data_IF_753083335979
#
_entry.id   IF_753083335979
#
_cell.length_a   1.000
_cell.length_b   1.000
_cell.length_c   1.000
_cell.angle_alpha   90.00
_cell.angle_beta   90.00
_cell.angle_gamma   90.00
#
_symmetry.space_group_name_H-M   'P 1'
#
loop_
_entity.id
_entity.type
_entity.pdbx_description
1 polymer ?
#
# COMPACT_ATOMS: atom_id res chain seq x y z
N UNK A 1 -23.99 14.12 -17.68
CA UNK A 1 -23.16 14.52 -16.91
C UNK A 1 -22.36 13.27 -16.13
N UNK A 2 -21.71 12.41 -16.35
CA UNK A 2 -20.89 10.97 -15.58
C UNK A 2 -20.20 12.24 -14.28
N UNK A 3 -20.51 12.30 -13.12
CA UNK A 3 -19.49 12.48 -11.65
C UNK A 3 -18.11 12.48 -12.62
N UNK A 4 -17.53 13.31 -12.32
CA UNK A 4 -15.97 12.72 -12.20
C UNK A 4 -15.67 12.01 -11.10
N UNK A 5 -14.81 11.23 -11.23
CA UNK A 5 -14.68 10.16 -9.92
C UNK A 5 -14.06 10.73 -9.38
N UNK A 6 -13.09 12.14 -9.55
CA UNK A 6 -12.44 12.60 -8.80
C UNK A 6 -13.47 13.59 -7.69
N UNK A 7 -14.03 14.03 -7.72
CA UNK A 7 -15.09 14.94 -6.88
C UNK A 7 -15.97 13.84 -6.27
N UNK A 8 -15.94 13.02 -5.60
CA UNK A 8 -16.40 12.01 -5.27
C UNK A 8 -15.48 11.10 -4.31
N UNK A 9 -14.50 11.15 -4.50
CA UNK A 9 -13.07 10.61 -3.94
C UNK A 9 -13.58 10.57 -2.09
N UNK A 10 -13.97 9.58 -0.74
CA UNK A 10 -13.12 9.39 0.11
C UNK A 10 -12.19 9.64 0.45
N UNK A 11 -11.89 10.22 1.79
CA UNK A 11 -10.64 9.66 2.88
C UNK A 11 -9.90 8.70 2.60
N UNK A 12 -10.86 7.13 2.25
CA UNK A 12 -10.06 6.17 2.13
C UNK A 12 -9.90 5.48 0.50
N UNK A 13 -9.48 6.59 0.07
CA UNK A 13 -9.44 6.72 -1.30
C UNK A 13 -7.38 7.11 -0.93
N UNK A 14 -6.97 6.13 -1.52
CA UNK A 14 -5.15 6.43 -1.72
C UNK A 14 -4.54 7.36 -1.79
N UNK A 15 -5.18 8.26 -3.06
CA UNK A 15 -4.58 9.75 -3.33
C UNK A 15 -5.17 10.21 -2.17
N UNK A 16 -6.44 10.41 -1.95
CA UNK A 16 -6.92 11.58 -1.22
C UNK A 16 -6.59 11.45 0.00
N UNK A 17 -6.46 10.53 0.77
CA UNK A 17 -5.60 9.97 2.03
C UNK A 17 -4.07 10.51 2.01
N UNK A 18 -3.38 10.61 0.96
CA UNK A 18 -2.21 11.36 1.12
C UNK A 18 -2.63 12.71 0.62
N UNK A 19 -2.99 13.19 0.09
CA UNK A 19 -3.45 14.44 0.25
C UNK A 19 -3.73 14.98 1.45
N UNK A 20 -4.75 14.83 1.80
CA UNK A 20 -5.14 15.11 3.10
C UNK A 20 -4.26 15.45 4.29
N UNK A 21 -3.05 14.25 4.27
CA UNK A 21 -1.93 13.95 5.19
C UNK A 21 -0.79 14.80 5.13
N UNK A 22 -1.18 15.63 3.50
CA UNK A 22 0.23 16.98 3.45
C UNK A 22 0.16 18.08 4.28
N UNK A 23 -1.00 18.15 4.94
CA UNK A 23 -1.61 19.15 5.97
C UNK A 23 -1.34 18.43 7.20
N UNK A 24 0.07 19.04 7.59
CA UNK A 24 1.14 18.74 8.80
C UNK A 24 0.05 18.94 10.29
N UNK A 25 -0.85 20.03 10.26
CA UNK A 25 -1.47 19.49 11.66
C UNK A 25 -2.52 18.79 11.75
N UNK A 26 -3.05 18.23 10.55
CA UNK A 26 -4.22 16.82 10.70
C UNK A 26 -3.06 15.60 10.89
N UNK A 27 -1.73 15.54 10.13
CA UNK A 27 -1.12 14.00 10.13
C UNK A 27 -0.57 14.25 11.99
N UNK A 28 -0.16 15.19 12.34
CA UNK A 28 0.33 15.38 13.44
C UNK A 28 -0.66 14.61 14.63
N UNK A 29 -1.89 15.39 14.79
CA UNK A 29 -3.16 15.03 15.35
C UNK A 29 -3.48 13.24 15.30
N UNK A 30 -3.31 12.81 13.64
CA UNK A 30 -3.78 11.44 13.81
C UNK A 30 -2.78 10.86 14.49
N UNK A 31 -1.42 10.94 13.56
CA UNK A 31 -0.29 10.07 14.26
C UNK A 31 0.07 9.89 15.80
N UNK A 32 -0.06 11.21 16.62
CA UNK A 32 -0.22 11.65 18.35
C UNK A 32 -1.66 10.54 18.99
N UNK A 33 -2.35 10.59 18.32
CA UNK A 33 -3.55 9.84 18.41
C UNK A 33 -3.49 8.59 18.60
N UNK A 34 -2.81 7.80 17.33
CA UNK A 34 -2.28 6.63 17.37
C UNK A 34 -1.53 5.87 18.16
N UNK A 35 -0.26 6.98 18.03
CA UNK A 35 0.63 6.63 19.49
C UNK A 35 0.22 6.45 20.35
N UNK A 36 -0.61 7.49 20.97
CA UNK A 36 -1.19 8.11 22.45
C UNK A 36 -0.05 8.75 23.39
N UNK A 37 0.63 9.58 22.17
CA UNK A 37 1.67 10.50 22.59
C UNK A 37 1.29 11.65 22.29
N UNK A 38 1.84 12.50 22.64
CA UNK A 38 2.08 14.23 22.18
C UNK A 38 3.16 14.25 21.17
N UNK A 39 3.45 14.54 20.24
CA UNK A 39 4.12 14.85 19.17
C UNK A 39 4.47 16.25 19.40
N UNK A 40 5.52 17.07 19.24
CA UNK A 40 5.45 18.09 19.56
C UNK A 40 5.51 19.22 18.04
N UNK A 41 6.15 18.32 16.82
CA UNK A 41 6.13 18.46 15.91
C UNK A 41 6.77 17.45 14.49
N UNK A 42 5.95 17.80 13.48
CA UNK A 42 6.13 16.90 12.48
C UNK A 42 7.09 17.87 11.83
N UNK A 43 8.54 17.51 11.63
CA UNK A 43 9.98 17.89 10.99
C UNK A 43 9.98 17.52 9.54
N UNK A 44 9.26 16.20 9.12
CA UNK A 44 9.38 16.00 7.82
C UNK A 44 8.30 15.45 7.22
N UNK A 45 7.73 15.39 6.24
CA UNK A 45 6.29 15.08 5.55
C UNK A 45 6.71 14.90 3.99
N UNK A 46 7.13 13.74 3.80
CA UNK A 46 6.78 13.09 2.33
C UNK A 46 5.80 12.33 1.68
N UNK A 47 5.36 12.53 0.35
CA UNK A 47 4.02 11.80 0.20
C UNK A 47 4.25 11.57 -1.18
N UNK A 48 4.14 9.83 -1.46
CA UNK A 48 4.53 9.45 -2.78
C UNK A 48 5.95 8.89 -2.72
N UNK A 49 6.91 9.04 -1.92
CA UNK A 49 8.14 8.67 -2.15
C UNK A 49 8.53 7.04 -2.84
N UNK A 50 8.95 6.87 -3.29
CA UNK A 50 9.40 5.87 -4.19
C UNK A 50 11.17 5.98 -3.86
N UNK A 51 11.10 4.88 -3.06
CA UNK A 51 12.90 3.98 -3.13
C UNK A 51 12.75 3.24 -3.90
N UNK A 52 14.04 3.10 -4.71
CA UNK A 52 14.73 2.20 -5.30
C UNK A 52 15.97 2.12 -5.57
N UNK A 53 16.37 0.88 -4.33
CA UNK A 53 17.48 0.59 -3.30
C UNK A 53 18.28 0.50 -4.63
N UNK A 54 18.14 0.05 -5.66
CA UNK A 54 19.21 -0.45 -7.15
C UNK A 54 18.16 -0.79 -8.16
N UNK A 55 18.94 -0.15 -9.75
CA UNK A 55 18.48 -0.31 -10.67
C UNK A 55 17.18 -1.21 -11.18
N UNK A 56 17.31 -2.64 -10.86
CA UNK A 56 16.92 -3.57 -11.02
C UNK A 56 16.38 -4.24 -9.79
N UNK A 57 15.82 -3.73 -8.97
CA UNK A 57 14.98 -4.01 -7.43
C UNK A 57 14.00 -3.14 -7.72
N UNK A 58 13.02 -4.21 -7.39
CA UNK A 58 11.71 -3.68 -6.88
C UNK A 58 10.99 -2.13 -6.55
N UNK A 59 10.78 -1.47 -6.63
CA UNK A 59 10.71 -0.34 -5.82
C UNK A 59 9.49 -0.06 -5.41
N UNK A 60 9.74 0.61 -3.84
CA UNK A 60 8.65 0.93 -2.97
C UNK A 60 7.87 2.44 -3.42
N UNK A 61 6.69 2.50 -3.56
CA UNK A 61 5.93 4.05 -3.48
C UNK A 61 5.10 3.86 -2.22
N UNK A 62 5.73 4.53 -1.24
CA UNK A 62 5.02 4.99 0.38
C UNK A 62 4.37 5.99 0.40
N UNK A 63 3.13 5.51 0.92
CA UNK A 63 1.92 6.72 0.93
C UNK A 63 2.51 7.82 2.19
N UNK A 64 2.75 7.80 2.87
CA UNK A 64 3.07 9.10 3.88
C UNK A 64 4.16 8.76 4.46
N UNK A 65 5.05 9.66 4.53
CA UNK A 65 6.10 9.67 5.22
C UNK A 65 6.64 10.60 5.69
N UNK A 66 6.70 10.86 7.89
CA UNK A 66 6.94 11.63 9.13
C UNK A 66 8.10 11.18 9.09
N UNK A 67 8.89 12.42 10.32
CA UNK A 67 9.41 11.95 11.00
C UNK A 67 8.96 13.17 12.55
N UNK A 68 9.03 12.52 13.42
CA UNK A 68 8.60 13.22 14.72
C UNK A 68 9.95 14.19 15.07
N UNK A 69 9.42 15.13 16.09
CA UNK A 69 11.00 15.89 16.90
C UNK A 69 12.36 14.90 17.71
N UNK A 70 11.20 13.96 17.64
CA UNK A 70 12.46 12.64 17.99
C UNK A 70 12.93 11.99 17.19
N UNK A 71 13.02 12.14 15.88
CA UNK A 71 13.40 11.54 14.99
C UNK A 71 12.65 9.77 14.41
N UNK A 72 11.51 9.84 15.14
CA UNK A 72 10.89 8.46 14.64
C UNK A 72 10.26 8.54 13.70
N UNK A 73 10.60 7.52 12.67
CA UNK A 73 9.96 7.66 11.10
C UNK A 73 8.67 6.43 11.48
N UNK A 74 7.33 7.67 10.84
CA UNK A 74 6.69 6.91 10.37
C UNK A 74 6.14 6.74 8.76
N UNK A 75 5.95 5.33 8.60
CA UNK A 75 4.78 5.40 7.29
C UNK A 75 3.61 4.94 7.46
N UNK A 76 2.62 6.02 7.11
CA UNK A 76 1.30 6.15 7.10
C UNK A 76 0.70 5.29 5.65
N UNK A 77 -0.30 4.16 5.27
CA UNK A 77 -0.37 3.71 4.20
C UNK A 77 -2.06 3.13 4.40
N UNK A 78 -2.89 3.49 3.62
CA UNK A 78 -4.26 3.21 3.35
C UNK A 78 -4.59 1.64 2.78
N UNK A 79 -4.98 0.87 3.09
CA UNK A 79 -5.69 -0.22 2.94
C UNK A 79 -6.69 -0.65 2.29
N UNK A 80 -7.65 -0.41 1.29
CA UNK A 80 -8.85 -0.51 1.02
C UNK A 80 -8.97 -2.11 1.17
N UNK A 81 -8.04 -2.63 0.06
CA UNK A 81 -8.39 -4.18 0.26
C UNK A 81 -7.27 -5.19 0.42
N UNK A 82 -7.58 -6.61 1.22
CA UNK A 82 -6.65 -7.29 1.49
C UNK A 82 -6.41 -7.93 0.01
N UNK A 83 -5.25 -7.74 -0.37
CA UNK A 83 -4.64 -8.10 -1.72
C UNK A 83 -4.11 -9.26 -1.47
N UNK A 84 -4.21 -10.25 -2.45
CA UNK A 84 -3.85 -11.74 -2.04
C UNK A 84 -2.39 -11.94 -3.27
N UNK A 85 -1.84 -12.78 -3.72
CA UNK A 85 -0.32 -13.07 -4.03
C UNK A 85 -1.13 -13.94 -5.21
N UNK A 86 -0.53 -13.68 -6.42
CA UNK A 86 -0.87 -14.72 -7.54
C UNK A 86 -0.68 -16.09 -7.59
N UNK A 87 0.24 -16.46 -6.53
CA UNK A 87 1.03 -17.92 -6.79
C UNK A 87 0.75 -18.44 -5.38
N UNK A 88 0.04 -17.79 -4.63
CA UNK A 88 0.54 -18.48 -2.96
C UNK A 88 -1.50 -18.58 -2.41
N UNK A 89 -2.14 -16.94 -3.20
CA UNK A 89 -3.51 -17.15 -2.92
C UNK A 89 -3.50 -16.63 -0.72
N UNK A 90 -2.17 -15.98 -0.51
CA UNK A 90 -2.22 -15.64 0.65
C UNK A 90 -1.81 -14.26 0.24
N UNK A 91 -2.53 -13.67 2.03
CA UNK A 91 -2.48 -12.19 1.89
C UNK A 91 -0.99 -12.01 1.60
N UNK A 92 -0.76 -10.58 0.88
CA UNK A 92 0.51 -9.76 0.54
C UNK A 92 0.67 -8.97 1.76
N UNK A 93 -0.15 -8.05 2.75
CA UNK A 93 0.23 -7.30 4.01
C UNK A 93 1.73 -7.80 4.55
N UNK A 94 1.29 -8.62 4.98
CA UNK A 94 2.66 -9.36 5.66
C UNK A 94 4.07 -9.23 5.38
N UNK A 95 3.95 -9.62 4.03
CA UNK A 95 5.25 -9.61 3.28
C UNK A 95 5.62 -8.14 2.98
N UNK A 96 4.64 -7.54 2.50
CA UNK A 96 5.06 -6.02 2.05
C UNK A 96 5.38 -5.37 4.11
N UNK A 97 4.97 -6.04 4.76
CA UNK A 97 5.60 -4.84 6.00
C UNK A 97 6.78 -5.28 6.59
N UNK A 98 7.34 -6.37 5.94
CA UNK A 98 8.79 -6.52 6.23
C UNK A 98 9.54 -5.73 4.77
N UNK A 99 9.04 -5.99 3.57
CA UNK A 99 9.72 -5.13 3.02
C UNK A 99 10.19 -3.80 2.67
N UNK A 100 8.62 -3.45 3.26
CA UNK A 100 8.69 -1.77 3.77
C UNK A 100 9.86 -1.57 4.68
N UNK A 101 9.69 -2.26 5.71
CA UNK A 101 11.02 -2.29 6.98
C UNK A 101 12.33 -2.10 6.40
N UNK A 102 12.34 -3.12 5.73
CA UNK A 102 13.60 -3.31 5.21
C UNK A 102 14.56 -1.90 3.88
N UNK A 103 13.26 -1.72 3.20
CA UNK A 103 13.78 -0.65 2.19
C UNK A 103 13.85 0.89 2.88
N UNK A 104 13.26 0.89 4.16
CA UNK A 104 13.31 2.23 5.12
C UNK A 104 14.22 2.44 6.07
N UNK A 105 14.51 0.99 6.54
CA UNK A 105 15.96 1.38 6.71
C UNK A 105 17.15 1.25 6.01
N UNK A 106 16.71 0.84 5.04
CA UNK A 106 17.94 1.56 3.89
C UNK A 106 18.26 2.67 3.39
N UNK A 107 16.91 3.40 3.44
CA UNK A 107 16.53 4.73 3.30
C UNK A 107 17.25 5.81 4.39
N UNK A 108 17.29 5.17 5.41
CA UNK A 108 17.49 6.10 6.88
C UNK A 108 19.34 5.63 7.22
N UNK A 109 19.86 4.87 6.93
CA UNK A 109 21.13 4.71 7.10
C UNK A 109 22.04 4.53 5.97
N UNK A 110 22.74 4.99 5.35
CA UNK A 110 23.88 5.65 4.50
C UNK A 110 25.30 4.91 4.85
N UNK A 111 25.73 4.42 3.81
CA UNK A 111 27.34 3.63 3.52
C UNK A 111 28.54 4.22 4.41
N UNK A 112 28.62 3.68 5.73
CA UNK A 112 29.56 4.24 6.51
C UNK A 112 29.39 4.79 7.83
N UNK A 113 27.98 4.84 8.01
CA UNK A 113 26.78 4.71 9.27
C UNK A 113 26.66 3.62 10.01
N UNK A 114 26.53 3.65 11.48
CA UNK A 114 26.65 2.74 12.41
C UNK A 114 25.35 2.36 12.53
N UNK A 115 24.74 1.27 13.11
CA UNK A 115 23.20 0.98 13.28
C UNK A 115 22.69 1.59 14.68
N UNK A 116 23.70 2.05 15.65
CA UNK A 116 23.15 3.37 16.61
C UNK A 116 22.20 4.31 15.99
N UNK A 117 22.81 4.30 14.51
CA UNK A 117 22.19 5.64 14.13
C UNK A 117 20.58 5.52 13.11
N UNK A 118 20.04 4.34 13.33
CA UNK A 118 19.08 4.09 12.59
C UNK A 118 17.50 4.38 13.86
N UNK A 119 17.25 5.09 13.20
CA UNK A 119 15.71 6.16 14.04
C UNK A 119 14.98 5.21 14.24
N UNK A 120 14.22 5.09 15.31
CA UNK A 120 12.47 3.91 15.47
C UNK A 120 12.04 3.91 14.47
N UNK A 121 11.01 2.90 13.77
CA UNK A 121 9.94 3.15 13.25
C UNK A 121 8.98 2.14 13.34
N UNK A 122 8.08 3.26 12.58
CA UNK A 122 6.57 2.98 12.79
C UNK A 122 5.40 2.65 11.56
N UNK A 123 5.23 1.21 11.29
CA UNK A 123 4.87 1.42 10.10
C UNK A 123 3.26 1.43 10.30
N UNK A 124 2.16 2.07 9.99
CA UNK A 124 0.84 1.98 10.52
C UNK A 124 0.11 1.88 9.16
N UNK A 125 -0.98 0.76 9.12
CA UNK A 125 -1.31 0.18 7.94
C UNK A 125 -3.34 0.34 8.58
N UNK A 126 -3.86 1.77 7.54
CA UNK A 126 -5.10 1.73 8.07
C UNK A 126 -6.25 1.16 6.91
N UNK A 127 -6.41 -0.16 7.54
CA UNK A 127 -7.34 -1.27 6.46
C UNK A 127 -8.69 -1.19 6.90
N UNK A 128 -9.23 -1.13 5.40
CA UNK A 128 -11.07 -0.67 5.07
C UNK A 128 -11.42 -1.99 5.02
N UNK A 129 -10.76 -3.10 5.96
CA UNK A 129 -10.89 -4.62 6.26
C UNK A 129 -10.45 -4.72 7.69
N UNK A 130 -10.96 -6.24 8.15
CA UNK A 130 -9.99 -6.39 9.33
C UNK A 130 -8.92 -7.68 9.02
N UNK A 131 -8.13 -7.70 9.09
CA UNK A 131 -7.07 -8.60 8.59
C UNK A 131 -7.57 -10.11 9.06
N UNK A 132 -7.19 -9.70 10.55
CA UNK A 132 -7.93 -11.05 11.06
C UNK A 132 -8.90 -11.51 11.82
N UNK A 133 -9.92 -10.89 11.39
CA UNK A 133 -11.08 -10.78 11.95
C UNK A 133 -11.34 -11.10 13.51
N UNK A 134 -10.68 -10.94 14.30
CA UNK A 134 -10.83 -10.80 15.48
C UNK A 134 -11.82 -9.51 16.14
N UNK A 135 -12.09 -8.40 15.03
CA UNK A 135 -13.01 -7.25 15.55
C UNK A 135 -12.06 -6.77 16.24
N UNK A 136 -10.71 -6.69 16.49
CA UNK A 136 -9.83 -5.31 17.28
C UNK A 136 -9.83 -3.85 16.18
N UNK A 137 -9.98 -3.06 17.13
CA UNK A 137 -9.33 -1.61 16.37
C UNK A 137 -8.27 -1.39 15.73
N UNK A 138 -7.17 -1.83 16.59
CA UNK A 138 -6.35 -1.90 16.60
C UNK A 138 -5.01 -3.59 16.46
N UNK A 139 -4.38 -3.70 15.86
CA UNK A 139 -3.66 -5.32 16.05
C UNK A 139 -1.80 -4.13 16.12
N UNK A 140 -1.07 -4.70 17.00
CA UNK A 140 -0.08 -3.88 17.71
C UNK A 140 1.27 -5.04 17.20
N UNK A 141 2.09 -5.20 16.30
CA UNK A 141 3.19 -6.25 16.39
C UNK A 141 4.63 -5.52 16.82
N UNK A 142 5.28 -6.75 17.01
CA UNK A 142 6.94 -6.33 18.26
C UNK A 142 7.33 -7.47 17.94
N UNK A 143 8.75 -7.37 17.66
CA UNK A 143 9.16 -8.56 17.65
C UNK A 143 9.56 -8.83 19.21
N UNK A 144 9.25 -10.39 19.31
CA UNK A 144 9.01 -10.72 21.14
C UNK A 144 9.98 -12.27 21.22
N UNK A 145 10.50 -12.33 22.17
CA UNK A 145 11.17 -13.74 22.34
C UNK A 145 9.53 -15.09 22.88
N UNK A 146 9.58 -16.15 21.81
CA UNK A 146 8.64 -16.95 22.10
C UNK A 146 9.06 -18.00 23.25
N UNK A 147 9.95 -17.82 24.00
CA UNK A 147 10.51 -18.51 25.03
C UNK A 147 10.36 -17.95 26.15
N UNK A 148 9.86 -16.81 26.29
CA UNK A 148 9.23 -16.14 26.97
C UNK A 148 8.84 -14.80 26.41
N UNK A 149 7.32 -14.47 26.59
CA UNK A 149 6.79 -13.27 25.66
C UNK A 149 7.22 -11.83 26.45
N UNK A 150 7.68 -11.52 28.00
CA UNK A 150 8.11 -10.90 28.39
C UNK A 150 9.16 -9.95 27.77
N UNK A 151 10.08 -10.59 27.15
CA UNK A 151 11.34 -10.22 26.31
C UNK A 151 10.96 -9.88 24.90
N UNK A 152 11.00 -8.88 24.67
CA UNK A 152 10.88 -7.45 23.66
C UNK A 152 12.35 -7.29 23.09
N UNK A 153 12.48 -7.68 22.02
CA UNK A 153 14.00 -7.53 21.18
C UNK A 153 14.68 -6.08 20.97
N UNK A 154 13.36 -5.38 21.13
CA UNK A 154 13.95 -4.23 21.48
C UNK A 154 14.54 -2.76 20.38
N UNK A 155 14.54 -3.83 18.75
CA UNK A 155 14.88 -3.39 17.46
C UNK A 155 14.14 -2.39 17.40
N UNK A 156 13.15 -1.63 17.67
CA UNK A 156 12.64 -0.28 17.62
C UNK A 156 11.75 -0.25 16.68
N UNK A 157 11.29 -1.40 15.97
CA UNK A 157 10.69 -1.29 14.85
C UNK A 157 9.00 -1.30 15.72
N UNK A 158 7.63 -1.08 15.01
CA UNK A 158 5.97 -1.42 15.58
C UNK A 158 5.44 -1.63 14.24
N UNK A 159 4.49 -2.31 13.73
CA UNK A 159 4.03 -2.32 12.91
C UNK A 159 2.12 -2.28 13.16
N UNK A 160 1.66 -1.30 13.15
CA UNK A 160 0.18 -1.03 13.64
C UNK A 160 -0.49 -1.21 12.33
N UNK A 161 -1.52 -2.08 12.53
CA UNK A 161 -2.88 -2.26 11.22
C UNK A 161 -4.25 -1.99 11.98
N UNK A 162 -4.30 -1.05 11.48
CA UNK A 162 -5.37 -0.23 12.07
C UNK A 162 -6.90 -0.85 11.31
N UNK A 163 -8.04 -1.37 11.87
CA UNK A 163 -8.90 -1.99 11.53
C UNK A 163 -10.30 -0.78 11.06
N UNK A 164 -10.71 -0.39 10.36
CA UNK A 164 -11.82 0.42 10.30
C UNK A 164 -13.40 -0.27 10.84
N UNK A 165 -13.52 -1.13 10.70
CA UNK A 165 -14.19 -2.55 10.95
C UNK A 165 -14.41 -2.43 12.20
N UNK A 166 -13.29 -2.35 13.14
CA UNK A 166 -12.99 -2.72 14.62
C UNK A 166 -14.27 -2.47 15.15
N UNK A 167 -14.79 -2.88 16.50
CA UNK A 167 -15.68 -3.29 17.38
C UNK A 167 -14.61 -2.87 18.95
N UNK A 168 -13.91 -3.56 19.21
CA UNK A 168 -13.24 -4.00 20.42
C UNK A 168 -11.80 -3.81 20.57
N UNK A 169 -11.05 -2.98 21.74
CA UNK A 169 -9.93 -2.65 22.00
C UNK A 169 -9.92 -1.35 22.22
N UNK A 170 -8.95 -0.78 22.88
CA UNK A 170 -9.04 0.53 23.67
C UNK A 170 -8.10 1.26 22.83
N UNK A 171 -8.47 2.34 21.71
CA UNK A 171 -8.21 3.34 21.21
C UNK A 171 -8.52 4.65 21.57
N UNK A 172 -7.70 5.41 21.16
CA UNK A 172 -8.52 7.19 21.42
C UNK A 172 -9.89 7.53 20.85
N UNK A 173 -10.44 7.98 21.43
CA UNK A 173 -11.99 8.61 20.96
C UNK A 173 -11.70 9.20 19.56
N UNK A 174 -10.23 9.86 19.29
CA UNK A 174 -9.87 10.46 17.96
C UNK A 174 -9.82 9.23 16.83
N UNK A 175 -9.07 8.00 17.11
CA UNK A 175 -8.50 6.95 16.25
C UNK A 175 -10.45 6.52 15.97
N UNK A 176 -10.83 6.01 17.01
CA UNK A 176 -12.02 5.18 16.92
C UNK A 176 -12.90 5.89 15.61
N UNK A 177 -12.87 7.42 16.04
CA UNK A 177 -14.24 7.96 14.99
C UNK A 177 -13.29 8.31 14.10
N UNK A 178 -11.61 8.35 13.34
CA UNK A 178 -11.13 8.18 12.46
C UNK A 178 -10.98 7.28 11.45
N UNK A 179 -11.41 6.02 12.39
CA UNK A 179 -11.46 4.70 11.72
C UNK A 179 -13.24 5.02 10.74
N UNK A 180 -14.15 4.98 11.96
CA UNK A 180 -15.30 4.98 11.72
C UNK A 180 -15.49 5.92 10.36
N UNK A 181 -15.26 6.49 10.28
CA UNK A 181 -15.37 7.86 9.11
C UNK A 181 -14.50 7.40 7.62
N UNK A 182 -13.51 6.44 8.15
CA UNK A 182 -12.72 5.82 7.00
C UNK A 182 -13.87 4.67 6.32
N UNK A 183 -14.39 4.52 7.19
CA UNK A 183 -15.52 3.34 6.75
C UNK A 183 -16.66 3.29 6.13
N UNK A 184 -17.48 4.49 6.70
CA UNK A 184 -18.76 5.37 6.68
C UNK A 184 -18.80 6.29 6.03
N UNK A 185 -17.37 7.24 5.63
CA UNK A 185 -17.18 8.45 4.98
C UNK A 185 -18.21 9.58 5.64
N UNK A 186 -18.99 9.33 7.11
CA UNK A 186 -19.63 10.36 7.42
C UNK A 186 -18.88 10.77 8.74
N UNK A 187 -18.19 11.82 8.99
CA UNK A 187 -17.58 12.82 10.11
C UNK A 187 -18.34 13.10 11.15
N UNK A 188 -17.87 12.73 12.44
CA UNK A 188 -18.66 12.62 13.81
C UNK A 188 -18.12 13.34 14.94
N UNK A 189 -17.29 13.91 14.55
CA UNK A 189 -16.32 14.66 15.52
C UNK A 189 -16.02 15.64 14.94
N UNK A 190 -15.01 16.60 15.75
CA UNK A 190 -13.90 18.09 15.26
C UNK A 190 -12.85 17.64 14.60
N UNK A 191 -12.42 16.52 14.68
CA UNK A 191 -11.38 15.96 14.04
C UNK A 191 -11.56 15.13 12.62
N UNK A 192 -12.70 14.55 12.45
CA UNK A 192 -13.28 13.82 11.28
C UNK A 192 -13.90 15.62 10.33
N UNK A 193 -14.68 16.06 10.76
CA UNK A 193 -14.94 17.29 10.45
C UNK A 193 -13.61 17.90 9.80
N UNK A 194 -12.62 18.37 10.28
CA UNK A 194 -11.58 19.19 9.94
C UNK A 194 -11.28 18.52 8.67
N UNK A 195 -10.84 16.99 9.04
CA UNK A 195 -10.40 16.34 7.84
C UNK A 195 -11.28 16.24 6.67
N UNK A 196 -12.49 15.88 6.83
CA UNK A 196 -13.70 16.23 5.90
C UNK A 196 -13.83 17.65 4.87
N UNK A 197 -13.35 18.63 5.84
CA UNK A 197 -13.11 20.35 4.96
C UNK A 197 -12.22 20.10 4.63
N UNK A 198 -10.97 19.43 4.66
CA UNK A 198 -9.75 19.56 4.04
C UNK A 198 -9.76 18.47 2.39
N UNK A 199 -10.78 16.96 2.83
CA UNK A 199 -11.42 16.54 1.72
C UNK A 199 -12.16 17.34 0.47
N UNK A 200 -13.07 18.11 1.24
CA UNK A 200 -14.14 18.74 0.21
C UNK A 200 -12.99 19.86 -0.11
N UNK A 201 -12.21 20.52 0.19
CA UNK A 201 -11.32 21.60 -0.89
C UNK A 201 -10.30 21.37 -1.32
N UNK A 202 -9.82 20.02 -0.78
CA UNK A 202 -9.09 19.01 -2.41
C UNK A 202 -9.71 19.01 -3.28
N UNK A 203 -10.83 18.66 -3.44
CA UNK A 203 -11.89 18.25 -4.45
C UNK A 203 -12.40 19.39 -4.98
N UNK A 204 -12.15 20.65 -4.77
CA UNK A 204 -12.58 21.33 -5.77
C UNK A 204 -11.24 22.37 -6.34
N UNK A 205 -9.53 21.63 -5.51
CA UNK A 205 -8.44 22.16 -5.90
C UNK A 205 -8.13 21.99 -7.45
N UNK A 206 -7.64 22.60 -8.35
CA UNK A 206 -7.64 22.19 -10.08
C UNK A 206 -6.50 21.55 -10.16
N UNK A 207 -5.23 21.89 -8.76
CA UNK A 207 -3.75 20.87 -8.94
C UNK A 207 -3.89 19.67 -8.67
N UNK A 208 -5.02 19.37 -7.67
CA UNK A 208 -5.02 18.10 -6.97
C UNK A 208 -6.08 17.06 -7.96
N UNK A 209 -6.83 17.84 -8.47
CA UNK A 209 -7.40 16.94 -10.10
C UNK A 209 -6.19 16.74 -11.14
N UNK A 210 -5.68 17.83 -11.23
CA UNK A 210 -4.79 17.36 -12.12
C UNK A 210 -3.96 16.11 -12.07
N UNK A 211 -3.52 16.30 -10.61
CA UNK A 211 -2.37 15.20 -10.58
C UNK A 211 -2.88 13.71 -10.15
N UNK A 212 -4.67 13.62 -9.64
CA UNK A 212 -5.15 12.30 -9.31
C UNK A 212 -5.37 12.20 -11.16
N UNK A 213 -5.87 12.71 -12.21
CA UNK A 213 -5.93 12.54 -13.55
C UNK A 213 -5.08 11.82 -14.27
N UNK A 214 -3.54 12.45 -14.02
CA UNK A 214 -2.45 11.90 -14.15
C UNK A 214 -2.57 10.47 -13.52
N UNK A 215 -1.96 10.46 -13.11
CA UNK A 215 -2.07 9.23 -12.11
C UNK A 215 -3.23 7.85 -12.12
N UNK A 216 -4.09 8.13 -12.54
CA UNK A 216 -5.86 7.81 -12.63
C UNK A 216 -5.32 7.38 -14.13
N UNK A 217 -4.66 7.74 -15.37
CA UNK A 217 -4.63 7.40 -16.88
C UNK A 217 -3.31 6.31 -16.40
N UNK A 218 -1.70 6.69 -16.09
CA UNK A 218 -0.95 5.93 -15.72
C UNK A 218 -1.22 4.81 -15.12
N UNK A 219 -2.07 4.11 -14.20
CA UNK A 219 -2.41 3.27 -13.28
C UNK A 219 -2.84 2.61 -14.39
N UNK A 220 -4.12 3.29 -15.25
CA UNK A 220 -5.07 2.20 -16.03
C UNK A 220 -3.61 1.67 -17.53
N UNK A 221 -3.02 2.36 -17.79
CA UNK A 221 -2.41 2.11 -18.93
C UNK A 221 -1.57 0.84 -18.22
N UNK A 222 -0.68 0.55 -17.21
CA UNK A 222 -0.22 -0.20 -16.59
C UNK A 222 -1.12 -1.39 -16.33
N UNK A 223 -2.60 -1.27 -16.04
CA UNK A 223 -3.33 -2.29 -16.15
C UNK A 223 -3.54 -3.05 -17.36
N UNK A 224 -3.40 -2.02 -18.25
CA UNK A 224 -3.60 -2.21 -19.28
C UNK A 224 -2.41 -3.13 -20.28
N UNK A 225 -1.41 -2.87 -20.02
CA UNK A 225 0.08 -3.52 -20.29
C UNK A 225 0.14 -5.01 -19.55
N UNK A 226 -0.33 -5.12 -17.91
CA UNK A 226 -0.22 -6.22 -17.70
C UNK A 226 -0.68 -7.10 -18.26
N UNK A 227 -2.40 -6.79 -18.17
CA UNK A 227 -3.32 -7.95 -18.64
C UNK A 227 -2.90 -8.27 -20.27
N UNK A 228 -2.48 -7.43 -21.07
CA UNK A 228 -1.39 -8.08 -22.48
C UNK A 228 -0.38 -8.90 -22.27
N UNK A 229 0.53 -8.66 -21.08
CA UNK A 229 1.68 -9.49 -20.93
C UNK A 229 0.88 -11.13 -20.62
N UNK A 230 0.08 -10.79 -19.66
CA UNK A 230 -0.45 -12.27 -18.90
C UNK A 230 -1.65 -12.39 -20.38
N UNK A 231 -2.18 -12.33 -20.53
CA UNK A 231 -2.55 -13.08 -21.92
C UNK A 231 -1.79 -13.66 -23.06
N UNK A 232 -0.71 -12.49 -23.36
CA UNK A 232 0.15 -13.32 -24.22
C UNK A 232 1.21 -14.65 -23.59
N UNK A 233 1.15 -14.21 -22.52
CA UNK A 233 2.18 -15.47 -21.47
C UNK A 233 1.19 -16.68 -21.79
N UNK A 234 -0.19 -16.42 -21.40
CA UNK A 234 -1.23 -17.99 -21.53
C UNK A 234 -1.57 -18.32 -23.23
N UNK A 235 -1.40 -17.00 -23.65
CA UNK A 235 -1.53 -17.91 -25.31
C UNK A 235 -0.48 -18.93 -25.69
N UNK A 236 0.52 -18.24 -25.57
CA UNK A 236 2.46 -18.80 -25.30
C UNK A 236 2.03 -20.35 -24.38
N UNK A 237 1.88 -20.57 -23.33
CA UNK A 237 1.81 -21.58 -22.15
C UNK A 237 0.40 -22.90 -23.23
N UNK A 238 -0.52 -21.88 -23.60
CA UNK A 238 -1.81 -22.68 -24.63
C UNK A 238 -0.98 -23.62 -25.64
N UNK A 239 0.03 -22.55 -26.81
CA UNK A 239 0.40 -23.34 -27.80
C UNK A 239 1.54 -24.56 -27.85
N UNK A 240 2.14 -24.01 -26.46
CA UNK A 240 3.54 -25.15 -26.15
C UNK A 240 2.71 -26.58 -25.68
N UNK A 241 1.81 -26.16 -24.93
CA UNK A 241 1.41 -27.60 -24.76
C UNK A 241 0.17 -28.87 -25.48
N UNK A 242 -0.15 -27.80 -26.19
CA UNK A 242 -1.08 -28.24 -27.63
C UNK A 242 0.33 -28.83 -29.11
N UNK A 243 1.73 -28.01 -28.85
CA UNK A 243 2.62 -28.39 -29.93
C UNK A 243 3.24 -29.74 -28.72
N UNK A 244 2.80 -30.15 -27.70
CA UNK A 244 3.61 -31.66 -26.83
C UNK A 244 2.78 -32.33 -27.19
N UNK A 245 1.60 -32.32 -26.85
CA UNK A 245 -0.04 -33.01 -27.64
C UNK A 245 -0.13 -33.25 -28.85
N UNK A 246 0.89 -32.63 -29.95
CA UNK A 246 0.65 -32.97 -31.17
C UNK A 246 -0.48 -32.47 -32.29
N UNK A 247 -1.12 -31.20 -31.65
CA UNK A 247 -2.62 -30.69 -32.26
C UNK A 247 -1.56 -30.48 -33.76
N UNK A 248 -2.78 -30.12 -35.00
CA UNK A 248 -2.28 -29.44 -35.64
C UNK A 248 -1.74 -28.11 -35.79
N UNK A 249 -1.05 -27.65 -36.73
CA UNK A 249 -0.70 -25.95 -36.72
C UNK A 249 -1.67 -25.15 -36.66
N UNK A 250 -3.51 -25.66 -37.56
CA UNK A 250 -4.76 -25.04 -37.44
C UNK A 250 -5.48 -24.50 -36.31
N UNK A 251 -5.55 -25.94 -35.56
CA UNK A 251 -5.65 -26.03 -34.09
C UNK A 251 -5.30 -25.02 -33.47
N UNK A 252 -3.94 -24.94 -32.84
CA UNK A 252 -2.67 -24.19 -32.02
C UNK A 252 -2.71 -22.70 -32.52
N UNK A 253 -2.95 -22.65 -33.83
CA UNK A 253 -3.20 -21.00 -33.91
C UNK A 253 -4.38 -20.17 -33.82
N UNK A 254 -5.77 -21.85 -33.96
CA UNK A 254 -7.07 -20.77 -33.74
C UNK A 254 -7.59 -20.62 -31.97
N UNK A 255 -6.56 -21.26 -31.44
CA UNK A 255 -6.82 -21.70 -29.63
C UNK A 255 -5.72 -20.82 -28.91
N UNK A 256 -4.43 -20.40 -29.15
CA UNK A 256 -3.64 -19.46 -28.86
C UNK A 256 -3.97 -18.56 -29.12
N UNK A 257 -4.07 -18.19 -30.42
CA UNK A 257 -4.51 -16.71 -31.16
C UNK A 257 -2.99 -16.32 -31.52
N UNK A 258 -1.78 -17.37 -31.46
CA UNK A 258 -0.71 -16.58 -32.03
C UNK A 258 -0.34 -16.89 -33.48
N UNK A 259 0.65 -16.14 -33.62
CA UNK A 259 0.50 -16.27 -35.33
C UNK A 259 1.20 -17.36 -35.61
N UNK A 260 1.46 -17.73 -37.15
CA UNK A 260 2.25 -18.77 -37.27
C UNK A 260 3.66 -18.67 -37.00
N UNK A 261 4.54 -17.53 -37.35
CA UNK A 261 5.61 -17.71 -36.70
C UNK A 261 5.95 -17.44 -35.70
N UNK A 262 5.40 -17.39 -34.50
CA UNK A 262 5.38 -17.32 -33.30
C UNK A 262 5.25 -18.85 -32.75
N UNK A 263 4.31 -19.24 -33.19
CA UNK A 263 4.31 -21.02 -32.86
C UNK A 263 5.38 -21.25 -33.22
N UNK A 264 5.86 -21.61 -34.28
CA UNK A 264 7.20 -21.86 -34.96
C UNK A 264 8.54 -22.02 -34.40
N UNK A 265 8.06 -20.04 -33.37
CA UNK A 265 9.60 -20.10 -33.13
C UNK A 265 9.71 -20.60 -31.34
N UNK A 266 8.54 -20.71 -30.94
CA UNK A 266 8.05 -21.43 -29.56
C UNK A 266 8.78 -23.33 -29.68
N UNK A 267 7.93 -23.58 -31.37
CA UNK A 267 8.08 -24.93 -31.69
C UNK A 267 9.79 -24.97 -31.19
N UNK A 268 10.63 -24.57 -31.49
CA UNK A 268 11.70 -24.06 -32.33
C UNK A 268 12.88 -24.24 -30.61
N UNK A 269 12.52 -22.98 -29.77
CA UNK A 269 12.88 -22.68 -28.58
C UNK A 269 12.68 -23.88 -27.31
N UNK A 270 11.85 -24.67 -27.52
CA UNK A 270 11.20 -25.86 -26.62
C UNK A 270 11.65 -27.44 -27.57
N UNK A 271 12.25 -27.10 -28.59
CA UNK A 271 12.74 -28.82 -29.22
C UNK A 271 11.94 -29.45 -29.70
N UNK A 272 10.26 -28.95 -30.14
CA UNK A 272 9.36 -29.41 -30.66
C UNK A 272 8.79 -29.07 -31.89
#
# INVERSE_FOLDING_TARGET
>A
MTKNSFDTLPISNDFMFKKVMENKRLCKKLVGAIMQKEIADIIYTETEKTIEPYDDSRGVRLDVIIADDKRTRYNLEMQVKNTLGDTTGEPLLPKRTRYYQSIMDMDMLQKGQDFDELNPLVLVFICAFDFFNEGRYVYTFKSRCLENLALELKNDVTVLLLNSQGTQGNVTPLVKNFLRYVNENVPIDKFTQEVEAEVVRLRQDKKARREYMVLSTRLKDERMEGRREERAARNRDIALDMLKDKYTLAQILKLSRLSKEEVYALAQANGL
#
